data_IF_590208288233
#
_entry.id   IF_590208288233
#
_cell.length_a   1.000
_cell.length_b   1.000
_cell.length_c   1.000
_cell.angle_alpha   90.00
_cell.angle_beta   90.00
_cell.angle_gamma   90.00
#
_symmetry.space_group_name_H-M   'P 1'
#
loop_
_entity.id
_entity.type
_entity.pdbx_description
1 polymer ?
#
# COMPACT_ATOMS: atom_id res chain seq x y z
N UNK A 1 27.53 8.22 21.85
CA UNK A 1 26.51 8.09 22.21
C UNK A 1 26.13 10.00 21.41
N UNK A 2 25.39 9.74 20.60
CA UNK A 2 24.54 11.49 19.94
C UNK A 2 23.53 10.75 19.53
N UNK A 3 22.58 11.34 20.42
CA UNK A 3 20.90 12.07 20.16
C UNK A 3 20.25 11.01 19.55
N UNK A 4 19.72 10.54 19.90
CA UNK A 4 18.13 10.17 19.87
C UNK A 4 17.05 11.73 20.27
N UNK A 5 16.76 12.08 18.40
CA UNK A 5 15.91 12.98 18.49
C UNK A 5 15.74 13.67 17.03
N UNK A 6 14.63 13.56 16.75
CA UNK A 6 14.59 14.38 15.16
C UNK A 6 15.26 13.35 14.12
N UNK A 7 14.07 12.56 13.86
CA UNK A 7 13.75 12.51 12.34
C UNK A 7 11.65 11.72 12.51
N UNK A 8 11.13 12.63 12.50
CA UNK A 8 9.86 12.48 12.17
C UNK A 8 9.32 12.71 10.68
N UNK A 9 10.06 11.63 10.03
CA UNK A 9 9.32 11.78 8.47
C UNK A 9 9.22 10.59 8.40
N UNK A 10 7.15 10.16 8.73
CA UNK A 10 6.75 9.01 8.18
C UNK A 10 6.81 8.44 7.05
N UNK A 11 7.92 7.56 6.64
CA UNK A 11 7.80 6.95 5.36
C UNK A 11 7.01 5.56 5.62
N UNK A 12 6.29 4.91 4.73
CA UNK A 12 5.78 3.40 5.13
C UNK A 12 6.36 2.59 4.30
N UNK A 13 7.43 1.52 5.64
CA UNK A 13 7.94 0.19 4.84
C UNK A 13 7.16 -0.73 4.25
N UNK A 14 7.75 -1.93 4.68
CA UNK A 14 7.06 -2.89 4.25
C UNK A 14 5.99 -3.23 5.39
N UNK A 15 4.48 -2.37 5.38
CA UNK A 15 3.68 -2.44 5.83
C UNK A 15 2.47 -2.16 4.84
N UNK A 16 2.34 -2.63 3.60
CA UNK A 16 1.37 -2.95 2.60
C UNK A 16 0.35 -1.99 2.22
N UNK A 17 1.44 -0.57 2.48
CA UNK A 17 0.20 0.35 2.31
C UNK A 17 -0.22 0.77 0.25
N UNK A 18 1.14 0.27 -0.31
CA UNK A 18 0.64 0.42 -1.46
C UNK A 18 -0.36 -0.61 -2.19
N UNK A 19 -1.25 -1.94 -1.19
CA UNK A 19 -2.49 -2.54 -1.64
C UNK A 19 -3.34 -1.57 -1.11
N UNK A 20 -3.33 -0.39 -0.24
CA UNK A 20 -4.56 0.43 -0.47
C UNK A 20 -5.21 1.04 -2.06
N UNK A 21 -6.37 1.31 -1.65
CA UNK A 21 -7.10 2.16 -2.98
C UNK A 21 -7.15 3.30 -2.42
N UNK A 22 -7.40 4.42 -3.51
CA UNK A 22 -7.35 5.85 -3.42
C UNK A 22 -8.93 6.01 -3.11
N UNK A 23 -9.13 7.25 -2.60
CA UNK A 23 -10.64 7.27 -2.23
C UNK A 23 -10.82 8.80 -2.72
N UNK A 24 -12.10 9.00 -2.80
CA UNK A 24 -12.30 10.49 -3.26
C UNK A 24 -11.67 11.56 -2.47
N UNK A 25 -11.01 11.67 -1.69
CA UNK A 25 -10.13 12.62 -0.59
C UNK A 25 -8.62 12.36 -0.94
N UNK A 26 -8.50 11.41 -1.16
CA UNK A 26 -7.03 10.76 -1.00
C UNK A 26 -6.24 9.72 -2.81
N UNK A 27 -5.19 10.11 -3.09
CA UNK A 27 -4.87 9.43 -4.07
C UNK A 27 -3.52 8.30 -3.00
N UNK A 28 -3.80 7.22 -2.98
CA UNK A 28 -2.98 6.24 -2.77
C UNK A 28 -1.84 6.37 -3.68
N UNK A 29 -0.58 5.47 -3.60
CA UNK A 29 0.21 4.83 -4.32
C UNK A 29 -0.02 4.55 -5.42
N UNK A 30 -1.07 3.21 -5.63
CA UNK A 30 -1.40 2.93 -7.02
C UNK A 30 -1.30 4.20 -8.03
N UNK A 31 -1.64 5.31 -7.43
CA UNK A 31 -2.20 6.34 -8.24
C UNK A 31 -0.70 7.02 -8.65
N UNK A 32 0.34 6.92 -8.06
CA UNK A 32 1.50 7.42 -8.42
C UNK A 32 2.16 6.80 -9.64
N UNK A 33 2.63 7.76 -10.72
CA UNK A 33 3.45 7.65 -12.13
C UNK A 33 4.35 6.18 -11.63
N UNK A 34 5.08 5.96 -10.83
CA UNK A 34 6.10 4.32 -10.53
C UNK A 34 5.16 3.30 -10.68
N UNK A 35 4.09 3.85 -9.76
CA UNK A 35 3.45 2.15 -9.46
C UNK A 35 1.64 2.14 -10.37
N UNK A 36 1.48 2.62 -11.71
CA UNK A 36 0.74 2.66 -12.86
C UNK A 36 1.01 1.32 -13.74
N UNK A 37 2.52 0.80 -13.20
CA UNK A 37 2.75 -0.55 -14.53
C UNK A 37 2.27 -1.67 -13.23
N UNK A 38 1.94 -1.43 -11.85
CA UNK A 38 2.04 -2.51 -11.03
C UNK A 38 1.00 -3.50 -11.32
N UNK A 39 0.84 -4.84 -11.01
CA UNK A 39 -0.33 -5.74 -11.30
C UNK A 39 -0.23 -6.81 -10.11
N UNK A 40 -1.11 -7.63 -10.33
CA UNK A 40 -1.65 -8.94 -9.00
C UNK A 40 -2.08 -8.22 -8.20
N UNK A 41 -2.54 -7.19 -7.31
CA UNK A 41 -3.20 -7.06 -6.64
C UNK A 41 -4.62 -7.79 -6.47
N UNK A 42 -4.87 -8.06 -7.41
CA UNK A 42 -6.04 -9.22 -7.88
C UNK A 42 -5.92 -10.67 -6.89
N UNK A 43 -4.35 -11.08 -7.17
CA UNK A 43 -4.03 -11.90 -7.08
C UNK A 43 -3.69 -11.96 -5.11
N UNK A 44 -3.22 -10.74 -4.70
CA UNK A 44 -3.08 -10.90 -3.76
C UNK A 44 -4.19 -10.35 -2.78
N UNK A 45 -4.98 -9.56 -3.02
CA UNK A 45 -6.76 -10.12 -2.51
C UNK A 45 -6.89 -11.60 -2.26
N UNK A 46 -7.10 -12.12 -3.55
CA UNK A 46 -7.59 -13.79 -3.57
C UNK A 46 -6.90 -14.62 -2.29
N UNK A 47 -5.13 -14.47 -1.92
CA UNK A 47 -4.96 -15.14 -1.36
C UNK A 47 -5.02 -14.59 0.05
N UNK A 48 -5.36 -13.34 0.45
CA UNK A 48 -6.19 -13.07 1.53
C UNK A 48 -7.56 -13.21 2.01
N UNK A 49 -8.40 -13.73 0.55
CA UNK A 49 -9.83 -14.28 1.49
C UNK A 49 -9.23 -15.57 1.67
N UNK A 50 -8.31 -16.65 1.17
CA UNK A 50 -7.82 -17.99 1.52
C UNK A 50 -7.76 -17.95 2.84
N UNK A 51 -6.43 -16.96 3.08
CA UNK A 51 -5.91 -16.95 4.07
C UNK A 51 -6.95 -16.45 5.89
N UNK A 52 -7.43 -15.25 5.16
CA UNK A 52 -8.73 -15.15 6.06
C UNK A 52 -9.71 -16.37 6.59
N UNK A 53 -9.79 -17.31 5.23
CA UNK A 53 -10.90 -17.93 5.72
C UNK A 53 -10.36 -19.02 6.95
N UNK A 54 -9.07 -19.48 6.68
CA UNK A 54 -8.16 -20.85 7.92
C UNK A 54 -8.19 -19.78 8.83
N UNK A 55 -7.37 -18.72 8.70
CA UNK A 55 -6.82 -17.74 9.68
C UNK A 55 -7.25 -16.44 10.22
N UNK A 56 -8.59 -16.46 10.34
CA UNK A 56 -9.48 -15.23 10.42
C UNK A 56 -8.92 -14.04 11.43
N UNK A 57 -8.24 -13.01 11.07
CA UNK A 57 -7.62 -11.92 11.50
C UNK A 57 -6.48 -11.70 12.36
N UNK A 58 -5.86 -12.99 11.95
CA UNK A 58 -4.56 -13.24 12.02
C UNK A 58 -3.03 -12.60 11.18
N UNK A 59 -3.41 -12.75 10.36
CA UNK A 59 -2.06 -12.52 8.65
C UNK A 59 -2.47 -11.27 8.29
N UNK A 60 -1.18 -10.28 8.60
CA UNK A 60 -1.42 -8.90 7.89
C UNK A 60 -1.50 -8.86 6.11
N UNK A 61 -1.54 -8.01 5.32
CA UNK A 61 -1.56 -7.89 4.09
C UNK A 61 0.14 -7.55 3.99
N UNK A 62 0.76 -7.32 4.21
CA UNK A 62 2.23 -6.81 4.42
C UNK A 62 2.96 -8.42 4.34
N UNK A 63 2.64 -9.04 5.64
CA UNK A 63 3.09 -10.35 5.57
C UNK A 63 2.84 -11.60 4.32
N UNK A 64 1.93 -11.19 3.95
CA UNK A 64 1.01 -12.10 2.58
C UNK A 64 1.82 -11.03 1.66
N UNK A 65 2.10 -10.38 1.39
CA UNK A 65 3.34 -9.82 0.29
C UNK A 65 4.54 -10.08 0.49
N UNK A 66 5.23 -10.41 1.28
CA UNK A 66 6.29 -10.27 1.53
C UNK A 66 6.65 -12.14 1.30
N UNK A 67 5.68 -13.08 1.40
CA UNK A 67 5.61 -14.26 1.50
C UNK A 67 4.88 -14.52 -0.14
N UNK A 68 4.57 -14.06 -0.55
CA UNK A 68 4.08 -14.63 -2.02
C UNK A 68 5.42 -13.91 -2.48
N UNK A 69 6.14 -12.91 -2.38
CA UNK A 69 7.49 -12.70 -3.19
C UNK A 69 8.17 -13.64 -3.18
N UNK A 70 8.37 -14.07 -1.92
CA UNK A 70 9.32 -15.38 -1.63
C UNK A 70 8.87 -16.56 -2.44
N UNK A 71 7.77 -17.26 -2.37
CA UNK A 71 7.02 -17.96 -3.29
C UNK A 71 6.75 -18.07 -4.60
N UNK A 72 6.70 -16.61 -5.21
CA UNK A 72 6.67 -16.53 -6.60
C UNK A 72 8.20 -16.79 -7.09
N UNK A 73 9.53 -16.19 -6.28
CA UNK A 73 10.75 -16.52 -7.20
C UNK A 73 11.14 -18.21 -6.70
N UNK A 74 10.56 -19.07 -5.97
CA UNK A 74 10.92 -20.25 -5.86
C UNK A 74 10.02 -20.40 -6.62
N UNK A 75 9.10 -20.71 -7.07
CA UNK A 75 8.81 -20.94 -8.42
C UNK A 75 8.93 -21.05 -9.50
N UNK A 76 9.80 -19.78 -9.86
CA UNK A 76 10.67 -19.56 -11.16
C UNK A 76 12.08 -20.09 -10.92
N UNK A 77 12.42 -21.41 -10.06
CA UNK A 77 13.81 -21.02 -9.49
C UNK A 77 14.60 -21.13 -8.89
N UNK A 78 14.34 -19.51 -8.38
CA UNK A 78 15.17 -18.99 -7.70
C UNK A 78 15.09 -19.71 -6.37
N UNK A 79 16.20 -18.91 -5.45
CA UNK A 79 16.49 -19.10 -3.59
C UNK A 79 15.41 -19.05 -3.24
N UNK A 80 15.14 -19.65 -1.81
CA UNK A 80 14.64 -19.86 -0.93
C UNK A 80 15.43 -18.60 0.00
N UNK A 81 14.88 -18.12 1.23
CA UNK A 81 14.34 -17.11 1.81
C UNK A 81 13.90 -17.06 3.23
N UNK A 82 14.39 -17.13 4.28
CA UNK A 82 13.56 -16.63 5.29
C UNK A 82 12.86 -15.56 5.26
N UNK A 83 11.78 -15.40 5.00
CA UNK A 83 10.55 -14.38 5.33
C UNK A 83 10.52 -13.80 6.84
N UNK A 84 10.82 -13.21 7.51
CA UNK A 84 10.50 -12.81 8.72
C UNK A 84 9.12 -12.34 8.91
N UNK A 85 8.32 -12.61 9.71
CA UNK A 85 6.94 -12.32 9.82
C UNK A 85 6.05 -11.82 11.23
N UNK A 86 5.16 -11.24 11.06
CA UNK A 86 4.63 -10.24 12.22
C UNK A 86 4.26 -9.06 11.34
N UNK A 87 4.47 -8.98 10.59
CA UNK A 87 4.45 -7.37 10.03
C UNK A 87 2.47 -6.70 10.34
N UNK A 88 2.33 -5.23 10.38
CA UNK A 88 0.87 -5.31 10.28
C UNK A 88 1.27 -4.21 9.50
N UNK A 89 -0.26 -4.04 9.00
CA UNK A 89 -0.55 -3.30 7.90
C UNK A 89 -0.64 -1.21 8.21
N UNK A 90 -0.26 -0.90 7.16
CA UNK A 90 -0.18 0.65 7.72
C UNK A 90 -1.88 1.06 6.98
N UNK A 91 -2.01 2.00 7.52
CA UNK A 91 -3.41 2.65 7.65
C UNK A 91 -3.38 3.99 6.64
N UNK A 92 -1.95 4.20 6.45
CA UNK A 92 -1.96 5.70 5.05
C UNK A 92 -1.29 4.80 4.05
N UNK A 93 -1.94 5.67 2.40
CA UNK A 93 -1.45 5.26 1.62
C UNK A 93 -1.39 6.64 0.74
N UNK A 94 0.26 7.23 -0.13
CA UNK A 94 0.39 8.41 -0.69
C UNK A 94 0.88 8.42 -2.00
N UNK A 95 0.62 8.94 -2.94
CA UNK A 95 1.29 9.18 -3.75
C UNK A 95 2.44 9.47 -4.21
N UNK A 96 2.56 10.82 -3.55
CA UNK A 96 3.86 11.48 -3.20
C UNK A 96 5.07 10.74 -2.42
N UNK A 97 4.61 10.10 -1.36
CA UNK A 97 5.59 8.91 -1.15
C UNK A 97 6.24 8.32 -1.99
N UNK A 98 5.12 7.31 -2.81
CA UNK A 98 5.73 6.92 -3.73
C UNK A 98 6.62 7.34 -4.84
N UNK A 99 6.42 8.56 -5.34
CA UNK A 99 7.10 9.27 -6.45
C UNK A 99 8.35 10.02 -5.92
N UNK A 100 8.64 10.08 -4.34
CA UNK A 100 9.54 10.16 -3.89
C UNK A 100 11.00 9.32 -3.67
N UNK A 101 10.36 8.30 -3.46
CA UNK A 101 11.49 7.36 -2.78
C UNK A 101 11.50 5.79 -3.53
N UNK A 102 11.03 6.06 -4.72
CA UNK A 102 10.93 4.56 -5.63
C UNK A 102 12.18 4.98 -6.88
N UNK A 103 13.33 4.63 -6.68
CA UNK A 103 14.62 5.44 -7.57
C UNK A 103 13.83 4.55 -9.10
N UNK A 104 14.38 5.97 -9.99
CA UNK A 104 13.36 6.37 -11.53
C UNK A 104 14.61 5.50 -12.31
N UNK A 105 14.38 4.99 -13.33
CA UNK A 105 14.88 4.05 -14.17
C UNK A 105 16.35 5.04 -15.34
N UNK A 106 15.95 6.14 -14.68
CA UNK A 106 16.95 7.23 -15.14
C UNK A 106 18.19 7.75 -14.17
N UNK A 107 18.12 6.72 -12.93
CA UNK A 107 18.94 7.07 -12.27
C UNK A 107 20.40 6.97 -12.70
N UNK A 108 21.14 7.54 -12.05
CA UNK A 108 22.69 7.31 -12.10
C UNK A 108 23.19 6.59 -10.56
N UNK A 109 24.33 6.19 -10.68
CA UNK A 109 25.11 5.26 -9.64
C UNK A 109 24.72 6.23 -8.26
N UNK A 110 25.30 6.92 -8.31
CA UNK A 110 25.14 7.79 -7.06
C UNK A 110 23.96 8.10 -6.57
N UNK A 111 22.92 8.03 -7.60
CA UNK A 111 21.22 8.60 -6.93
C UNK A 111 20.93 7.20 -6.18
N UNK A 112 21.15 5.96 -7.07
CA UNK A 112 20.84 4.67 -6.97
C UNK A 112 21.21 4.81 -5.54
N UNK A 113 22.53 5.01 -4.80
CA UNK A 113 23.12 4.17 -4.18
C UNK A 113 22.55 5.11 -3.07
N UNK A 114 22.02 6.38 -2.65
CA UNK A 114 21.31 7.14 -1.85
C UNK A 114 20.07 6.84 -1.83
N UNK A 115 19.21 6.34 -2.43
CA UNK A 115 18.39 5.75 -2.87
C UNK A 115 17.89 4.58 -2.14
N UNK A 116 19.23 3.32 -2.54
CA UNK A 116 19.43 2.04 -1.64
C UNK A 116 19.85 1.93 -0.25
N UNK A 117 20.61 2.94 -0.03
CA UNK A 117 21.07 3.24 1.82
C UNK A 117 20.03 3.48 2.62
N UNK A 118 18.92 4.41 1.48
CA UNK A 118 17.88 4.47 2.54
C UNK A 118 16.94 3.50 2.49
N UNK A 119 16.77 2.29 1.23
CA UNK A 119 15.50 1.47 0.95
C UNK A 119 16.17 0.12 0.40
N UNK A 120 16.99 -0.46 0.19
CA UNK A 120 17.65 -1.56 0.15
C UNK A 120 17.44 -2.16 -1.55
N UNK A 121 17.98 -3.18 -1.96
CA UNK A 121 18.15 -3.31 -3.40
C UNK A 121 17.08 -3.86 -4.42
N UNK A 122 17.31 -3.62 -5.74
CA UNK A 122 16.07 -4.19 -6.65
C UNK A 122 16.81 -5.39 -7.58
N UNK A 123 15.84 -5.65 -8.20
CA UNK A 123 16.55 -7.11 -9.03
C UNK A 123 15.44 -7.17 -10.34
N UNK A 124 16.44 -7.01 -11.46
CA UNK A 124 15.72 -6.86 -12.78
C UNK A 124 15.66 -8.34 -13.53
N UNK A 125 16.17 -9.29 -13.19
CA UNK A 125 16.32 -10.49 -13.85
C UNK A 125 15.27 -10.96 -14.14
N UNK A 126 14.16 -10.71 -14.25
CA UNK A 126 12.98 -11.36 -14.65
C UNK A 126 11.89 -9.99 -14.97
N UNK A 127 11.38 -10.44 -15.75
CA UNK A 127 9.70 -9.52 -16.25
C UNK A 127 9.94 -9.05 -17.03
N UNK A 128 9.12 -7.47 -17.24
CA UNK A 128 8.65 -6.84 -18.64
C UNK A 128 8.99 -5.46 -18.17
N UNK A 129 9.26 -4.64 -19.12
CA UNK A 129 9.37 -3.10 -19.06
C UNK A 129 8.49 -2.59 -20.51
N UNK A 130 7.76 -1.46 -20.21
CA UNK A 130 7.56 -0.64 -21.19
C UNK A 130 8.58 0.31 -21.37
N UNK A 131 8.69 0.41 -23.62
CA UNK A 131 9.64 1.17 -24.01
C UNK A 131 9.54 2.70 -23.70
N UNK A 132 8.60 3.54 -22.70
CA UNK A 132 8.14 4.53 -22.30
C UNK A 132 9.62 4.78 -21.23
N UNK A 133 9.47 3.91 -20.38
CA UNK A 133 10.62 3.89 -19.23
C UNK A 133 12.11 3.73 -19.66
N UNK A 134 12.68 3.68 -21.05
CA UNK A 134 13.98 3.91 -21.26
C UNK A 134 13.86 4.66 -23.05
N UNK A 135 13.25 4.71 -23.40
CA UNK A 135 13.12 5.44 -24.64
C UNK A 135 14.21 6.66 -25.37
N UNK A 136 14.04 7.50 -24.13
CA UNK A 136 15.05 8.40 -23.97
C UNK A 136 16.44 7.87 -24.72
N UNK A 137 16.92 7.17 -24.08
CA UNK A 137 18.23 6.07 -24.15
C UNK A 137 18.24 5.77 -25.37
N UNK A 138 16.79 4.94 -26.22
CA UNK A 138 17.08 4.88 -27.41
C UNK A 138 17.44 6.16 -28.74
N UNK A 139 16.49 7.26 -28.45
CA UNK A 139 16.10 8.31 -29.41
C UNK A 139 16.54 9.54 -28.92
N UNK A 140 16.47 9.97 -27.40
CA UNK A 140 17.19 11.60 -27.24
C UNK A 140 18.00 11.75 -25.99
N UNK A 141 18.67 10.60 -25.33
CA UNK A 141 19.60 10.70 -24.20
C UNK A 141 20.32 12.07 -24.14
N UNK A 142 20.83 12.46 -24.86
CA UNK A 142 21.38 13.93 -24.24
C UNK A 142 20.32 15.24 -24.60
N UNK A 143 19.21 15.17 -25.44
CA UNK A 143 18.08 16.28 -26.00
C UNK A 143 18.37 16.77 -27.00
N UNK A 144 19.18 15.71 -27.89
CA UNK A 144 19.74 16.36 -29.13
C UNK A 144 19.19 15.38 -30.20
N UNK A 145 19.04 14.15 -29.91
CA UNK A 145 18.07 13.21 -30.73
C UNK A 145 19.69 12.17 -30.96
N UNK A 146 20.46 11.93 -29.57
CA UNK A 146 20.95 10.74 -30.19
C UNK A 146 21.01 9.28 -29.08
N UNK A 147 21.49 8.28 -29.51
CA UNK A 147 21.48 7.43 -28.37
C UNK A 147 22.61 7.05 -27.39
N UNK A 148 22.09 6.43 -26.09
CA UNK A 148 23.04 6.57 -25.00
C UNK A 148 24.21 5.79 -25.55
N UNK A 149 25.60 6.77 -25.22
CA UNK A 149 26.77 6.03 -25.91
C UNK A 149 27.07 4.60 -24.51
N UNK A 150 26.72 4.50 -23.94
CA UNK A 150 26.30 3.52 -22.47
C UNK A 150 25.72 2.21 -22.90
N UNK A 151 25.07 2.23 -23.75
CA UNK A 151 23.92 1.44 -24.59
C UNK A 151 24.39 0.27 -25.71
N UNK A 152 25.08 -1.29 -25.63
CA UNK A 152 25.36 -1.80 -26.69
C UNK A 152 24.49 -0.64 -28.10
N UNK A 153 25.42 -1.16 -29.08
CA UNK A 153 24.89 -0.34 -30.29
C UNK A 153 24.00 -1.26 -31.77
N UNK A 154 24.57 -2.61 -31.38
CA UNK A 154 23.54 -3.32 -32.11
C UNK A 154 22.37 -3.81 -31.08
N UNK A 155 22.89 -3.84 -29.78
CA UNK A 155 21.09 -4.25 -29.04
C UNK A 155 20.45 -2.99 -29.40
N UNK A 156 20.76 -1.56 -28.86
CA UNK A 156 20.03 -0.56 -28.95
C UNK A 156 19.42 -0.51 -30.87
N UNK A 157 19.92 -1.26 -31.59
CA UNK A 157 19.46 -1.14 -32.97
C UNK A 157 18.66 -2.29 -33.21
N UNK A 158 18.89 -3.49 -32.46
CA UNK A 158 17.39 -4.37 -31.93
C UNK A 158 16.19 -4.23 -31.49
N UNK A 159 16.29 -3.63 -30.43
CA UNK A 159 15.25 -2.65 -30.07
C UNK A 159 14.67 -1.79 -30.28
N UNK A 160 15.18 -1.07 -31.29
CA UNK A 160 14.07 0.16 -32.11
C UNK A 160 13.74 -0.45 -33.35
N UNK A 161 14.43 -1.49 -33.99
CA UNK A 161 13.81 -2.56 -35.19
C UNK A 161 12.80 -3.43 -34.71
N UNK A 162 12.58 -3.90 -33.36
CA UNK A 162 11.55 -5.14 -33.20
C UNK A 162 11.08 -4.65 -31.93
N UNK A 163 11.04 -3.88 -31.29
CA UNK A 163 10.25 -3.44 -30.12
C UNK A 163 9.66 -1.89 -29.86
N UNK A 164 10.62 -1.19 -29.81
CA UNK A 164 10.36 -0.07 -28.98
C UNK A 164 10.85 1.46 -30.75
N UNK A 165 9.48 1.30 -31.46
CA UNK A 165 9.58 1.44 -32.94
C UNK A 165 10.20 3.12 -32.96
N UNK A 166 9.47 3.58 -32.21
CA UNK A 166 8.86 5.33 -32.31
C UNK A 166 9.99 5.70 -30.97
N UNK A 167 10.02 7.30 -30.70
CA UNK A 167 10.31 7.88 -29.52
C UNK A 167 9.05 8.21 -28.72
N UNK A 168 7.85 7.58 -29.12
CA UNK A 168 7.06 8.42 -28.42
C UNK A 168 6.34 6.61 -28.53
N UNK A 169 6.27 6.12 -28.19
CA UNK A 169 6.18 4.26 -28.12
C UNK A 169 5.92 4.02 -26.43
N UNK A 170 4.90 4.53 -25.97
CA UNK A 170 4.51 4.43 -24.62
C UNK A 170 3.93 3.12 -24.20
N UNK A 171 3.25 1.66 -25.13
CA UNK A 171 2.24 0.63 -25.20
C UNK A 171 3.22 -0.37 -25.23
N UNK A 172 4.42 -0.52 -26.06
CA UNK A 172 5.19 -1.90 -26.27
C UNK A 172 6.14 -1.85 -25.44
N UNK A 173 6.36 -3.90 -25.08
CA UNK A 173 6.75 -4.03 -23.78
C UNK A 173 7.92 -5.10 -24.41
N UNK A 174 8.98 -4.95 -23.51
CA UNK A 174 10.04 -5.36 -23.24
C UNK A 174 10.81 -6.25 -22.61
N UNK A 175 11.48 -7.12 -22.48
CA UNK A 175 12.48 -8.35 -21.57
C UNK A 175 13.38 -7.09 -20.88
N UNK A 176 12.77 -7.41 -19.85
CA UNK A 176 14.21 -6.60 -19.06
C UNK A 176 15.68 -7.55 -18.56
N UNK A 177 15.36 -9.37 -18.87
CA UNK A 177 16.90 -10.11 -18.95
C UNK A 177 16.38 -10.93 -20.20
N UNK A 178 16.69 -10.09 -21.22
CA UNK A 178 16.44 -11.27 -23.14
C UNK A 178 17.18 -12.16 -23.12
N UNK A 179 16.19 -13.47 -23.43
CA UNK A 179 16.65 -14.44 -23.23
C UNK A 179 16.24 -15.37 -21.87
N UNK A 180 16.37 -14.96 -20.55
CA UNK A 180 16.29 -15.46 -19.67
C UNK A 180 15.12 -14.88 -18.64
N UNK A 181 14.01 -13.86 -19.23
CA UNK A 181 12.96 -13.09 -18.15
C UNK A 181 12.26 -13.86 -17.99
N UNK A 182 12.28 -15.04 -18.24
CA UNK A 182 10.74 -16.00 -17.00
C UNK A 182 11.58 -17.31 -16.21
N UNK A 183 13.45 -16.84 -15.77
CA UNK A 183 13.96 -17.87 -15.10
C UNK A 183 14.74 -16.71 -14.03
N UNK A 184 14.93 -17.22 -13.10
CA UNK A 184 15.41 -16.72 -11.99
C UNK A 184 17.10 -17.14 -11.91
N UNK A 185 18.03 -16.32 -12.52
CA UNK A 185 19.48 -16.42 -13.14
C UNK A 185 20.17 -14.96 -13.35
N UNK A 186 21.33 -15.48 -13.86
CA UNK A 186 22.56 -14.43 -13.65
C UNK A 186 22.69 -14.07 -14.92
N UNK A 187 21.63 -14.23 -15.87
CA UNK A 187 21.19 -13.63 -17.24
C UNK A 187 21.42 -12.04 -17.56
N UNK A 188 20.62 -11.52 -16.31
CA UNK A 188 20.06 -9.88 -15.89
C UNK A 188 21.80 -9.35 -16.00
N UNK A 189 23.00 -10.15 -14.49
CA UNK A 189 24.35 -9.12 -14.91
C UNK A 189 25.01 -9.85 -16.08
N UNK A 190 24.80 -10.37 -16.85
CA UNK A 190 25.55 -10.65 -17.88
C UNK A 190 25.32 -9.98 -19.36
N UNK A 191 24.30 -9.78 -19.16
CA UNK A 191 23.36 -8.24 -20.00
C UNK A 191 23.97 -6.62 -19.43
N UNK A 192 23.87 -6.88 -17.92
CA UNK A 192 24.63 -5.56 -17.92
C UNK A 192 25.86 -5.33 -18.10
N UNK A 193 26.61 -6.34 -17.67
CA UNK A 193 28.71 -6.31 -17.86
C UNK A 193 28.39 -5.85 -20.06
N UNK A 194 27.99 -6.92 -20.32
CA UNK A 194 27.71 -6.89 -21.95
C UNK A 194 27.23 -5.03 -22.47
N UNK A 195 26.92 -4.36 -21.42
CA UNK A 195 25.89 -2.87 -21.63
C UNK A 195 24.72 -3.14 -22.78
N UNK A 196 23.98 -4.07 -22.41
CA UNK A 196 22.55 -4.85 -22.28
C UNK A 196 21.73 -4.24 -21.54
N UNK A 197 22.00 -3.88 -20.32
CA UNK A 197 21.28 -3.02 -19.22
C UNK A 197 20.06 -2.52 -19.90
N UNK A 198 18.49 -2.81 -19.70
CA UNK A 198 17.50 -2.15 -20.40
C UNK A 198 17.61 -0.36 -19.79
N UNK A 199 17.44 -0.43 -18.68
CA UNK A 199 17.35 0.69 -17.65
C UNK A 199 18.52 1.69 -17.54
N UNK A 200 18.97 3.32 -17.55
CA UNK A 200 19.98 3.94 -17.36
C UNK A 200 20.67 3.15 -15.80
N UNK A 201 19.83 3.36 -15.10
CA UNK A 201 20.22 2.90 -13.79
C UNK A 201 20.78 1.38 -13.70
N UNK A 202 20.40 0.64 -14.63
CA UNK A 202 21.07 -0.73 -14.65
C UNK A 202 22.84 -0.70 -15.61
N UNK A 203 22.39 0.24 -16.27
CA UNK A 203 24.32 0.51 -16.84
C UNK A 203 24.78 1.69 -15.61
N UNK A 204 24.49 2.52 -15.15
CA UNK A 204 24.87 2.89 -13.74
C UNK A 204 25.66 1.68 -12.96
N UNK A 205 24.98 0.31 -13.25
CA UNK A 205 26.35 -0.44 -11.84
C UNK A 205 27.27 -0.38 -12.31
N UNK A 206 27.47 -0.55 -13.60
CA UNK A 206 28.94 -0.99 -14.10
C UNK A 206 29.78 0.49 -14.65
N UNK A 207 29.36 1.84 -13.96
CA UNK A 207 30.00 2.93 -14.21
C UNK A 207 30.69 3.04 -12.99
N UNK A 208 30.15 2.04 -11.44
CA UNK A 208 31.33 2.96 -10.61
C UNK A 208 32.47 1.32 -10.43
N UNK A 209 33.67 1.01 -9.71
CA UNK A 209 34.59 0.59 -10.15
C UNK A 209 34.07 -0.46 -9.13
N UNK A 210 33.85 -0.63 -7.67
CA UNK A 210 33.55 -1.31 -6.65
C UNK A 210 32.34 -2.22 -7.05
N UNK A 211 31.15 -1.47 -7.71
CA UNK A 211 29.73 -2.28 -7.79
C UNK A 211 30.52 -2.83 -9.12
N UNK A 212 30.95 -2.69 -9.95
CA UNK A 212 31.25 -3.34 -11.36
C UNK A 212 32.39 -4.83 -11.02
N UNK A 213 33.01 -4.59 -9.90
CA UNK A 213 33.79 -5.77 -9.55
C UNK A 213 33.56 -6.22 -8.83
N UNK A 214 32.50 -6.45 -7.73
CA UNK A 214 31.29 -7.25 -7.37
C UNK A 214 30.32 -7.89 -8.26
N UNK A 215 29.79 -7.14 -9.31
CA UNK A 215 29.26 -8.07 -10.03
C UNK A 215 29.80 -8.87 -11.32
N UNK A 216 31.12 -8.69 -11.46
CA UNK A 216 31.95 -9.51 -12.04
C UNK A 216 32.20 -11.08 -11.02
N UNK A 217 32.54 -10.68 -10.07
CA UNK A 217 33.15 -11.67 -9.28
C UNK A 217 31.74 -12.34 -8.94
N UNK A 218 30.33 -11.88 -8.86
CA UNK A 218 29.01 -13.01 -8.66
C UNK A 218 29.02 -13.95 -9.82
N UNK A 219 29.04 -13.05 -11.23
CA UNK A 219 29.21 -14.12 -12.65
C UNK A 219 30.29 -14.52 -12.92
N UNK A 220 30.96 -14.36 -12.16
CA UNK A 220 32.02 -15.70 -12.40
C UNK A 220 32.36 -16.79 -11.04
N UNK A 221 31.55 -16.48 -10.28
CA UNK A 221 30.85 -17.36 -9.02
C UNK A 221 29.84 -18.32 -9.80
N UNK A 222 30.00 -20.07 -8.91
CA UNK A 222 28.76 -20.46 -9.00
C UNK A 222 27.30 -19.81 -8.73
N UNK A 223 26.41 -19.74 -9.68
CA UNK A 223 25.14 -19.34 -9.32
C UNK A 223 24.11 -19.40 -7.95
N UNK A 224 24.61 -20.32 -7.23
CA UNK A 224 24.53 -20.11 -5.81
C UNK A 224 24.90 -18.82 -5.12
N UNK A 225 26.63 -18.80 -5.50
CA UNK A 225 26.20 -17.25 -4.79
C UNK A 225 25.71 -16.06 -5.11
N UNK A 226 24.96 -15.83 -6.07
CA UNK A 226 24.03 -15.10 -6.58
C UNK A 226 22.93 -14.83 -5.86
N UNK A 227 22.72 -16.64 -5.73
CA UNK A 227 21.00 -17.14 -4.75
C UNK A 227 21.40 -16.90 -3.81
N UNK A 228 22.38 -16.76 -2.98
CA UNK A 228 23.09 -16.44 -1.33
C UNK A 228 22.76 -14.97 -1.40
N UNK A 229 23.62 -14.27 -2.12
CA UNK A 229 23.38 -12.38 -1.99
C UNK A 229 22.20 -12.11 -2.11
N UNK A 230 21.11 -12.66 -3.07
CA UNK A 230 19.72 -12.09 -3.88
C UNK A 230 19.34 -13.08 -2.25
N UNK A 231 18.81 -13.63 -1.49
CA UNK A 231 18.70 -14.06 -0.62
C UNK A 231 18.71 -13.41 1.03
N UNK A 232 19.66 -13.14 0.89
CA UNK A 232 19.87 -11.87 1.89
C UNK A 232 19.73 -10.53 2.09
N UNK A 233 19.80 -10.24 0.84
CA UNK A 233 19.61 -8.63 0.38
C UNK A 233 17.87 -8.55 0.32
N UNK A 234 16.96 -9.86 0.05
CA UNK A 234 15.76 -9.60 0.23
C UNK A 234 15.43 -10.17 2.04
N UNK A 235 16.14 -11.17 2.74
CA UNK A 235 16.10 -10.87 4.14
C UNK A 235 16.12 -9.54 4.50
N UNK A 236 17.26 -8.62 4.05
CA UNK A 236 17.00 -7.30 4.55
C UNK A 236 16.34 -6.59 4.52
N UNK A 237 15.61 -6.12 2.62
CA UNK A 237 14.49 -5.33 2.91
C UNK A 237 13.53 -5.57 3.55
N UNK A 238 13.10 -6.75 3.92
CA UNK A 238 11.87 -7.19 4.41
C UNK A 238 12.06 -6.79 5.68
N UNK A 239 13.13 -6.20 5.89
CA UNK A 239 12.98 -5.63 7.67
C UNK A 239 12.60 -3.61 7.76
N UNK A 240 12.80 -3.46 6.81
CA UNK A 240 12.25 -2.09 6.35
C UNK A 240 11.14 -1.43 6.82
N UNK A 241 11.35 -0.58 8.16
CA UNK A 241 10.17 0.38 8.14
C UNK A 241 9.14 -0.29 8.85
N UNK A 242 9.15 -1.71 9.13
CA UNK A 242 8.02 -2.70 9.69
C UNK A 242 7.24 -1.91 10.92
N UNK A 243 5.86 -2.46 10.80
CA UNK A 243 5.03 -1.84 11.68
C UNK A 243 4.66 -3.45 12.29
N UNK A 244 4.86 -3.26 14.39
CA UNK A 244 4.66 -4.45 14.88
C UNK A 244 3.80 -4.32 16.22
N UNK A 245 3.61 -5.32 16.83
CA UNK A 245 3.15 -4.80 17.95
C UNK A 245 1.51 -4.83 18.02
N UNK A 246 1.20 -3.38 18.39
CA UNK A 246 -0.31 -2.71 18.53
C UNK A 246 -0.23 -1.48 17.01
N UNK A 247 1.01 -1.10 16.15
CA UNK A 247 1.34 -0.28 15.51
C UNK A 247 0.87 -0.71 14.06
N UNK A 248 0.26 -0.23 13.72
CA UNK A 248 -1.03 -0.25 12.22
C UNK A 248 -2.20 -1.76 12.76
N UNK A 249 -2.60 -2.27 11.66
CA UNK A 249 -3.58 -2.94 11.52
C UNK A 249 -3.41 -4.62 10.97
N UNK A 250 -4.40 -5.97 11.01
CA UNK A 250 -4.78 -6.79 10.89
C UNK A 250 -5.60 -6.52 9.80
N UNK A 251 -5.70 -6.13 8.56
CA UNK A 251 -6.37 -5.70 7.31
C UNK A 251 -7.38 -7.10 7.05
N UNK A 252 -8.82 -7.18 7.27
CA UNK A 252 -9.54 -8.05 6.69
C UNK A 252 -9.54 -8.28 5.05
N UNK A 253 -8.81 -7.17 4.39
CA UNK A 253 -9.37 -6.91 2.90
C UNK A 253 -8.15 -5.65 2.50
N UNK A 254 -7.05 -6.32 1.70
CA UNK A 254 -5.75 -5.42 1.58
C UNK A 254 -6.07 -4.31 1.15
N UNK A 255 -7.02 -4.35 0.28
CA UNK A 255 -7.69 -2.93 -0.84
C UNK A 255 -7.93 -1.47 0.14
N UNK A 256 -8.43 -2.12 1.68
CA UNK A 256 -9.34 -0.69 2.64
C UNK A 256 -8.82 -1.07 3.81
N UNK A 257 -8.46 0.22 4.60
CA UNK A 257 -8.33 0.01 6.08
C UNK A 257 -9.88 -0.35 6.66
N UNK A 258 -9.51 -1.29 7.43
CA UNK A 258 -10.56 -1.61 8.73
C UNK A 258 -11.42 -0.57 8.68
N UNK A 259 -12.59 -0.57 8.87
CA UNK A 259 -13.73 0.15 9.36
C UNK A 259 -14.43 -0.27 10.53
N UNK A 260 -14.56 0.45 11.86
CA UNK A 260 -15.62 0.26 12.13
C UNK A 260 -16.13 1.45 13.43
N UNK A 261 -17.81 1.55 13.30
CA UNK A 261 -17.85 2.70 13.85
C UNK A 261 -18.09 1.96 15.60
N UNK A 262 -18.61 0.97 16.06
CA UNK A 262 -18.53 0.40 17.62
C UNK A 262 -16.96 0.64 17.85
N UNK A 263 -16.07 -0.16 17.59
CA UNK A 263 -14.78 -0.33 17.24
C UNK A 263 -13.79 0.95 16.79
N UNK A 264 -12.43 1.75 17.55
CA UNK A 264 -11.82 2.58 17.07
C UNK A 264 -12.00 3.87 17.10
N UNK A 265 -10.97 4.55 16.92
CA UNK A 265 -10.66 5.91 16.88
C UNK A 265 -11.14 6.84 16.04
N UNK A 266 -11.41 8.31 16.49
CA UNK A 266 -12.03 9.17 15.61
C UNK A 266 -10.97 10.33 15.59
N UNK A 267 -10.21 10.68 14.54
CA UNK A 267 -9.83 11.57 13.78
C UNK A 267 -10.26 13.11 14.51
N UNK A 268 -9.70 14.00 15.41
CA UNK A 268 -10.51 15.46 15.85
C UNK A 268 -10.73 16.23 14.74
N UNK A 269 -10.01 16.29 13.74
CA UNK A 269 -10.09 17.10 12.19
C UNK A 269 -11.90 16.57 11.88
N UNK A 270 -12.14 15.19 12.06
CA UNK A 270 -13.34 14.73 11.67
C UNK A 270 -14.93 15.06 12.54
N UNK A 271 -14.63 16.02 13.64
CA UNK A 271 -15.56 16.59 14.42
C UNK A 271 -15.03 17.41 15.04
N UNK A 272 -13.80 18.13 15.16
CA UNK A 272 -13.52 19.28 15.78
C UNK A 272 -14.43 20.64 15.43
N UNK A 273 -15.15 20.94 14.20
CA UNK A 273 -16.35 21.72 13.76
C UNK A 273 -17.54 21.55 14.68
N UNK A 274 -17.57 20.13 15.44
CA UNK A 274 -18.56 20.29 16.60
C UNK A 274 -18.10 20.92 17.53
N UNK A 275 -17.10 20.83 17.80
CA UNK A 275 -16.38 21.13 19.21
C UNK A 275 -16.49 22.86 19.44
N UNK A 276 -15.96 23.30 18.36
CA UNK A 276 -15.34 24.34 18.07
C UNK A 276 -16.26 25.68 17.30
N UNK A 277 -16.62 25.16 16.24
CA UNK A 277 -17.52 26.30 15.16
C UNK A 277 -18.71 25.23 14.30
N UNK A 278 -19.71 25.22 14.86
CA UNK A 278 -20.73 23.97 14.78
C UNK A 278 -21.91 24.90 13.07
N UNK A 279 -22.04 25.75 13.86
CA UNK A 279 -23.01 26.95 12.64
C UNK A 279 -22.15 27.37 11.73
N UNK A 280 -20.65 27.88 12.12
CA UNK A 280 -19.71 28.51 11.79
C UNK A 280 -19.35 30.18 12.53
N UNK A 281 -20.21 30.02 13.74
CA UNK A 281 -19.71 31.52 14.39
C UNK A 281 -19.16 31.28 15.78
N UNK A 282 -18.30 30.04 15.65
CA UNK A 282 -17.54 29.70 16.81
C UNK A 282 -18.11 29.05 18.25
N UNK A 283 -19.14 28.17 17.54
CA UNK A 283 -19.73 27.74 18.72
C UNK A 283 -20.11 26.35 19.23
N UNK A 284 -20.51 25.27 19.96
CA UNK A 284 -20.32 24.38 20.13
C UNK A 284 -21.27 23.25 19.46
N UNK A 285 -21.72 22.18 18.94
CA UNK A 285 -22.66 21.51 18.32
C UNK A 285 -23.78 21.35 19.45
N UNK A 286 -24.82 22.15 20.23
CA UNK A 286 -25.90 21.71 20.77
C UNK A 286 -26.21 20.28 20.89
N UNK A 287 -26.12 19.46 20.33
CA UNK A 287 -26.77 18.16 20.30
C UNK A 287 -25.72 17.61 21.07
N UNK A 288 -24.23 17.56 21.13
CA UNK A 288 -23.17 16.69 21.90
C UNK A 288 -24.15 17.45 23.42
N UNK A 289 -23.26 16.26 24.15
CA UNK A 289 -23.17 16.47 25.86
C UNK A 289 -22.02 17.28 26.33
N UNK A 290 -22.76 18.65 26.94
CA UNK A 290 -21.50 19.62 27.27
C UNK A 290 -19.94 18.81 28.38
N UNK A 291 -20.70 18.72 28.88
CA UNK A 291 -19.49 17.40 29.31
C UNK A 291 -18.16 16.70 28.70
N UNK A 292 -19.13 16.03 28.14
CA UNK A 292 -18.36 14.77 26.95
C UNK A 292 -17.64 15.96 25.92
N UNK A 293 -17.97 17.14 25.34
CA UNK A 293 -17.41 18.05 24.56
C UNK A 293 -16.19 18.73 25.39
N UNK A 294 -16.58 19.26 26.67
CA UNK A 294 -15.71 19.85 27.42
C UNK A 294 -14.05 18.87 27.86
N UNK A 295 -14.26 17.43 27.89
CA UNK A 295 -13.60 16.21 27.66
C UNK A 295 -12.50 16.16 26.47
N UNK A 296 -13.77 16.24 25.31
CA UNK A 296 -12.99 16.04 23.95
C UNK A 296 -11.96 16.93 23.56
N UNK A 297 -12.20 18.40 24.01
CA UNK A 297 -11.42 20.24 24.03
C UNK A 297 -10.21 19.89 24.90
N UNK A 298 -10.01 18.57 25.53
CA UNK A 298 -8.97 18.48 26.39
C UNK A 298 -7.70 17.36 25.27
N UNK A 299 -7.80 17.00 24.63
CA UNK A 299 -7.52 16.11 23.73
C UNK A 299 -7.30 17.07 22.52
N UNK A 300 -8.67 16.92 21.77
CA UNK A 300 -8.90 17.95 20.38
C UNK A 300 -8.28 19.24 21.03
N UNK A 301 -6.94 20.11 20.82
CA UNK A 301 -7.53 21.23 20.93
C UNK A 301 -7.61 22.81 20.12
N UNK A 302 -7.53 22.15 19.33
CA UNK A 302 -8.46 23.27 18.11
C UNK A 302 -8.99 22.67 16.89
N UNK A 303 -9.66 23.36 15.95
CA UNK A 303 -10.39 22.64 14.88
C UNK A 303 -9.18 22.52 13.64
N UNK A 304 -7.81 22.62 13.79
CA UNK A 304 -6.79 22.24 12.79
C UNK A 304 -6.08 20.80 13.24
N UNK A 305 -6.44 19.89 14.40
CA UNK A 305 -6.01 19.20 15.24
C UNK A 305 -6.22 17.91 13.92
N UNK A 306 -5.13 17.95 12.85
CA UNK A 306 -4.80 16.39 12.26
C UNK A 306 -4.54 15.24 12.53
N UNK A 307 -3.60 15.13 13.50
CA UNK A 307 -2.45 14.30 14.04
C UNK A 307 -3.56 13.63 15.57
N UNK A 308 -3.89 14.48 16.50
CA UNK A 308 -4.79 13.79 17.77
C UNK A 308 -5.99 12.77 17.19
N UNK A 309 -6.28 12.10 18.44
CA UNK A 309 -7.64 10.66 18.00
C UNK A 309 -7.93 10.41 19.08
N UNK A 310 -9.33 9.86 19.11
CA UNK A 310 -10.16 10.37 20.53
C UNK A 310 -10.77 8.42 20.35
N UNK A 311 -11.33 7.78 21.52
CA UNK A 311 -12.53 6.46 21.77
C UNK A 311 -13.57 7.36 20.73
N UNK A 312 -14.18 6.41 19.49
CA UNK A 312 -15.46 6.69 19.60
C UNK A 312 -16.37 6.03 20.49
N UNK A 313 -16.06 5.46 20.94
CA UNK A 313 -16.79 4.54 21.77
C UNK A 313 -16.02 4.18 23.30
N UNK A 314 -16.22 5.59 24.19
CA UNK A 314 -15.29 5.62 25.42
C UNK A 314 -15.95 4.61 26.21
N UNK A 315 -14.60 3.55 26.69
CA UNK A 315 -14.60 3.11 27.55
C UNK A 315 -14.74 1.07 26.95
N UNK A 316 -15.09 0.95 25.47
CA UNK A 316 -15.75 0.11 24.55
C UNK A 316 -14.59 0.09 23.45
N UNK A 317 -14.14 1.14 23.19
CA UNK A 317 -13.54 1.02 21.91
C UNK A 317 -12.55 0.27 21.14
N UNK A 318 -12.79 -1.04 21.92
CA UNK A 318 -12.07 -2.20 21.34
C UNK A 318 -12.65 -3.66 21.56
N UNK A 319 -13.86 -3.47 22.04
CA UNK A 319 -14.87 -4.28 21.97
C UNK A 319 -16.21 -3.94 21.11
N UNK A 320 -16.42 -4.80 20.35
CA UNK A 320 -18.00 -4.92 19.52
C UNK A 320 -19.11 -5.28 20.53
N UNK A 321 -19.66 -4.42 21.00
CA UNK A 321 -20.54 -4.53 21.94
C UNK A 321 -21.34 -3.25 21.78
N UNK A 322 -22.61 -3.27 23.02
CA UNK A 322 -23.53 -1.84 23.27
C UNK A 322 -23.08 -0.55 23.88
N UNK A 323 -22.03 -0.23 23.48
CA UNK A 323 -21.55 0.84 24.40
C UNK A 323 -21.97 1.77 23.63
N UNK A 324 -21.63 1.80 22.37
CA UNK A 324 -22.15 2.85 21.33
C UNK A 324 -22.87 3.25 21.07
N UNK A 325 -24.18 2.57 21.55
CA UNK A 325 -25.63 2.66 21.65
C UNK A 325 -25.93 3.64 22.97
N UNK A 326 -25.00 2.89 24.05
CA UNK A 326 -25.22 3.57 25.30
C UNK A 326 -24.58 5.11 25.49
N UNK A 327 -23.74 5.62 24.56
CA UNK A 327 -22.85 6.35 24.65
C UNK A 327 -23.71 7.56 23.48
N UNK A 328 -24.56 6.60 22.80
CA UNK A 328 -25.39 7.73 21.54
C UNK A 328 -26.53 8.11 22.45
N UNK A 329 -27.00 7.76 23.27
CA UNK A 329 -28.41 7.78 24.06
C UNK A 329 -28.08 9.07 24.85
N UNK A 330 -26.81 8.80 25.63
CA UNK A 330 -26.25 10.07 26.42
C UNK A 330 -25.61 11.04 25.74
N UNK A 331 -26.02 11.34 24.33
CA UNK A 331 -25.22 12.36 23.44
C UNK A 331 -24.12 12.44 23.16
N UNK A 332 -23.00 11.50 23.70
CA UNK A 332 -21.73 11.17 23.28
C UNK A 332 -21.42 10.34 22.42
N UNK A 333 -22.16 10.14 21.50
CA UNK A 333 -21.80 10.20 19.93
C UNK A 333 -20.76 10.82 19.62
N UNK A 334 -19.76 10.98 18.44
CA UNK A 334 -18.60 11.39 18.22
C UNK A 334 -18.61 12.39 16.82
N UNK A 335 -18.97 11.29 16.49
CA UNK A 335 -19.51 12.16 14.91
C UNK A 335 -21.32 12.45 14.78
N UNK A 336 -21.34 13.69 14.06
CA UNK A 336 -22.93 13.95 14.01
C UNK A 336 -23.99 13.09 13.81
N UNK A 337 -23.17 12.32 12.68
CA UNK A 337 -24.34 10.95 12.06
C UNK A 337 -24.95 10.27 13.57
N UNK A 338 -23.65 10.27 14.31
CA UNK A 338 -24.08 9.38 15.67
C UNK A 338 -25.38 9.83 16.93
N UNK A 339 -25.30 11.57 16.42
CA UNK A 339 -26.28 12.18 17.13
C UNK A 339 -27.54 12.52 15.84
N UNK A 340 -27.70 11.83 15.17
CA UNK A 340 -28.99 11.99 14.23
C UNK A 340 -29.43 10.90 14.48
N UNK A 341 -28.92 9.60 15.10
CA UNK A 341 -29.69 8.24 15.53
C UNK A 341 -31.12 8.50 16.42
N UNK A 342 -30.52 9.78 17.17
CA UNK A 342 -31.51 9.75 18.14
C UNK A 342 -32.70 10.90 17.87
N UNK A 343 -32.62 11.67 16.79
CA UNK A 343 -33.52 12.74 15.93
C UNK A 343 -35.11 12.36 16.34
N UNK A 344 -35.18 10.91 15.57
CA UNK A 344 -35.39 10.47 14.87
C UNK A 344 -36.57 9.59 16.36
N UNK A 345 -37.63 9.50 16.71
CA UNK A 345 -38.36 9.13 17.72
C UNK A 345 -38.53 7.61 17.63
N UNK A 346 -39.17 6.74 16.53
CA UNK A 346 -38.97 5.41 16.33
C UNK A 346 -37.59 4.66 16.07
N UNK A 347 -36.48 5.36 15.62
CA UNK A 347 -35.24 5.15 15.33
C UNK A 347 -34.49 5.08 17.20
N UNK A 348 -35.21 6.30 17.82
CA UNK A 348 -34.30 6.36 19.13
C UNK A 348 -35.29 5.10 20.17
N UNK A 349 -36.81 4.85 19.86
CA UNK A 349 -36.70 3.57 20.40
C UNK A 349 -36.40 2.67 20.36
N UNK A 350 -36.16 2.04 19.24
CA UNK A 350 -35.41 1.06 18.89
C UNK A 350 -33.84 0.83 19.71
N UNK A 351 -33.11 2.12 19.73
CA UNK A 351 -31.95 1.66 20.51
C UNK A 351 -32.37 1.92 21.83
N UNK A 352 -33.43 2.48 22.55
CA UNK A 352 -33.45 1.88 23.78
C UNK A 352 -34.00 0.69 23.82
N UNK A 353 -34.85 0.19 23.19
CA UNK A 353 -35.12 -1.30 23.19
C UNK A 353 -33.94 -2.37 23.03
N UNK A 354 -32.76 -1.88 22.51
CA UNK A 354 -32.00 -2.80 21.74
C UNK A 354 -31.02 -2.69 23.09
N UNK A 355 -30.78 -1.51 23.55
CA UNK A 355 -29.75 -1.08 24.37
C UNK A 355 -30.04 -2.09 25.95
N UNK A 356 -31.37 -2.44 26.10
CA UNK A 356 -32.25 -2.89 27.48
C UNK A 356 -32.00 -4.38 27.05
N UNK A 357 -31.96 -4.92 26.06
CA UNK A 357 -31.97 -6.24 25.45
C UNK A 357 -30.81 -7.35 26.21
N UNK A 358 -30.66 -8.20 25.80
CA UNK A 358 -29.59 -9.54 26.48
C UNK A 358 -28.50 -8.88 24.91
N UNK A 359 -27.81 -9.38 25.46
CA UNK A 359 -26.20 -8.95 24.25
C UNK A 359 -26.11 -9.60 23.15
N UNK A 360 -27.29 -10.89 23.25
CA UNK A 360 -27.24 -11.95 21.86
C UNK A 360 -28.34 -10.96 21.35
N UNK A 361 -28.73 -10.30 21.41
CA UNK A 361 -30.27 -9.35 20.19
C UNK A 361 -29.22 -8.78 19.63
N UNK A 362 -28.60 -7.77 20.28
CA UNK A 362 -27.68 -7.07 19.42
C UNK A 362 -26.83 -7.53 18.29
N UNK A 363 -26.34 -8.57 18.70
CA UNK A 363 -25.92 -9.56 17.78
C UNK A 363 -26.15 -10.55 16.51
N UNK A 364 -27.52 -10.86 17.09
CA UNK A 364 -28.75 -10.96 16.07
C UNK A 364 -28.91 -10.20 15.38
N UNK A 365 -29.50 -8.73 15.51
CA UNK A 365 -30.23 -7.34 15.29
C UNK A 365 -28.71 -6.66 14.04
N UNK A 366 -27.42 -6.86 14.26
CA UNK A 366 -26.36 -6.16 13.64
C UNK A 366 -26.47 -7.48 12.50
N UNK A 367 -26.40 -8.67 12.86
CA UNK A 367 -26.08 -9.67 12.06
C UNK A 367 -27.46 -9.46 10.66
N UNK A 368 -28.88 -9.48 10.84
CA UNK A 368 -29.76 -9.22 9.59
C UNK A 368 -29.75 -7.94 9.76
N UNK A 369 -29.18 -6.74 9.66
CA UNK A 369 -29.17 -5.33 9.53
C UNK A 369 -27.71 -5.67 8.24
N UNK A 370 -27.05 -6.25 8.56
CA UNK A 370 -25.88 -6.92 8.03
C UNK A 370 -26.51 -7.46 6.33
N UNK A 371 -27.23 -8.31 6.55
CA UNK A 371 -27.80 -9.03 5.08
C UNK A 371 -28.39 -8.13 4.49
N UNK A 372 -29.44 -7.32 5.61
CA UNK A 372 -30.45 -6.47 4.77
C UNK A 372 -29.40 -5.18 3.71
N UNK A 373 -28.52 -5.37 4.18
CA UNK A 373 -27.44 -3.83 3.66
C UNK A 373 -26.31 -4.56 2.44
N UNK A 374 -26.37 -6.10 2.58
CA UNK A 374 -26.17 -7.00 1.59
C UNK A 374 -26.95 -6.95 0.09
N UNK A 375 -27.88 -6.36 0.34
CA UNK A 375 -29.29 -6.70 -0.41
C UNK A 375 -29.52 -5.18 -1.19
N UNK A 376 -29.07 -4.05 -0.91
CA UNK A 376 -29.33 -2.62 -1.18
C UNK A 376 -28.79 -2.53 -2.70
N UNK A 377 -29.72 -2.00 -3.58
CA UNK A 377 -29.37 -2.04 -4.66
C UNK A 377 -28.24 -3.48 -5.44
N UNK A 378 -28.36 -4.35 -5.33
CA UNK A 378 -27.74 -5.35 -5.59
C UNK A 378 -28.58 -5.27 -6.98
N UNK A 379 -27.73 -5.44 -8.14
CA UNK A 379 -27.89 -5.60 -9.56
C UNK A 379 -28.09 -7.09 -9.54
N UNK A 380 -29.72 -7.45 -10.10
CA UNK A 380 -29.75 -8.80 -10.33
C UNK A 380 -30.72 -8.59 -11.92
N UNK A 381 -30.45 -10.07 -12.81
CA UNK A 381 -30.80 -9.99 -14.33
C UNK A 381 -30.05 -9.78 -15.07
N UNK A 382 -30.50 -8.70 -15.72
CA UNK A 382 -29.82 -7.90 -16.71
C UNK A 382 -29.72 -6.54 -16.02
N UNK A 383 -29.62 -5.83 -14.83
CA UNK A 383 -29.60 -4.47 -14.43
C UNK A 383 -28.16 -4.57 -14.22
N UNK A 384 -26.97 -5.66 -13.98
CA UNK A 384 -26.04 -5.77 -13.88
C UNK A 384 -25.49 -6.77 -14.29
N UNK A 385 -23.76 -7.34 -14.01
CA UNK A 385 -22.83 -8.00 -14.81
C UNK A 385 -22.23 -8.69 -13.77
N UNK A 386 -21.86 -10.09 -13.66
CA UNK A 386 -21.28 -10.95 -13.03
C UNK A 386 -19.38 -10.62 -13.70
N UNK A 387 -19.12 -9.86 -12.64
CA UNK A 387 -17.75 -9.70 -13.01
C UNK A 387 -16.56 -10.99 -13.27
N UNK A 388 -15.99 -11.00 -14.16
CA UNK A 388 -14.81 -12.15 -13.95
C UNK A 388 -13.43 -11.42 -13.59
N UNK A 389 -13.70 -10.19 -12.88
CA UNK A 389 -12.65 -9.75 -12.55
C UNK A 389 -13.18 -8.51 -11.58
N UNK A 390 -13.54 -8.12 -10.68
CA UNK A 390 -14.16 -8.05 -9.09
C UNK A 390 -13.38 -6.07 -9.68
N UNK A 391 -11.98 -5.89 -9.68
CA UNK A 391 -11.66 -4.44 -10.48
C UNK A 391 -12.04 -4.13 -11.22
N UNK A 392 -12.89 -4.44 -12.60
CA UNK A 392 -13.13 -3.48 -13.47
C UNK A 392 -14.49 -4.66 -14.44
N UNK A 393 -15.12 -3.54 -15.25
CA UNK A 393 -16.66 -3.93 -15.54
C UNK A 393 -16.46 -4.96 -16.88
N UNK A 394 -16.80 -5.94 -17.29
CA UNK A 394 -16.61 -6.80 -18.24
C UNK A 394 -16.50 -5.90 -19.74
N UNK A 395 -15.57 -6.22 -20.26
CA UNK A 395 -15.63 -5.48 -21.61
C UNK A 395 -16.13 -6.16 -22.78
#
# INVERSE_FOLDING_TARGET
MANNELCSLNFQGCDGSVLINSTSNNQAEKAATPNLTLRGFDFIDRVKSLVEKECPGVVSCADILALVARDAVGVIGGPFWRVPTGRRDGRISNSTEALNNIPAPTFNFSALQTSFANKGLGAHTIGISHCSSFNSRLYNFTGKGDQDPSLDSFYAANLKKNKCKSPNDNTSITEMDPGSFRTFDLGYYKNVLKRRGLFQSDAALITNAASKSSIINIVSSPPQVFFQVFAASMEKMNRIEVLTGSMGEIRKHCAVVNRAHTIGIGHCSSFSSRLYNFTGKGDQDPSLDKFYAANLKKACKSLNDNVTFVEMDPGSFRTFDLGYYKNVLKRRGLFQSDAALITDAATKSSIISLVNSPPEVFFQEFALSMEKMGRIEVKTGTTGEIRKNCAVVNS
#
